data_IF_533474892519
#
_entry.id   IF_533474892519
#
_cell.length_a   1.000
_cell.length_b   1.000
_cell.length_c   1.000
_cell.angle_alpha   90.00
_cell.angle_beta   90.00
_cell.angle_gamma   90.00
#
_symmetry.space_group_name_H-M   'P 1'
#
loop_
_entity.id
_entity.type
_entity.pdbx_description
1 polymer ?
#
# COMPACT_ATOMS: atom_id res chain seq x y z
N UNK A 1 -4.62 -33.26 -15.72
CA UNK A 1 -5.16 -31.98 -15.60
C UNK A 1 -3.93 -31.49 -14.96
N UNK A 2 -2.84 -30.18 -15.21
CA UNK A 2 -2.44 -29.84 -14.34
C UNK A 2 -2.62 -28.49 -14.12
N UNK A 3 -3.44 -28.37 -12.81
CA UNK A 3 -3.97 -27.29 -12.42
C UNK A 3 -2.89 -25.97 -11.92
N UNK A 4 -2.99 -25.02 -12.98
CA UNK A 4 -1.81 -24.09 -13.42
C UNK A 4 -2.43 -22.73 -12.43
N UNK A 5 -2.95 -23.19 -10.99
CA UNK A 5 -3.08 -22.40 -10.11
C UNK A 5 -2.24 -21.90 -8.79
N UNK A 6 -0.64 -22.63 -8.99
CA UNK A 6 0.47 -21.81 -8.12
C UNK A 6 1.07 -20.97 -8.39
N UNK A 7 0.87 -19.87 -9.38
CA UNK A 7 2.10 -19.02 -9.88
C UNK A 7 0.79 -17.99 -9.73
N UNK A 8 -0.14 -17.66 -8.85
CA UNK A 8 -0.90 -16.09 -9.16
C UNK A 8 -0.50 -15.78 -7.03
N UNK A 9 0.27 -16.30 -6.32
CA UNK A 9 0.31 -16.39 -5.39
C UNK A 9 1.20 -15.10 -4.95
N UNK A 10 1.82 -14.73 -5.52
CA UNK A 10 3.05 -13.61 -6.03
C UNK A 10 2.75 -12.41 -6.76
N UNK A 11 2.00 -11.97 -7.03
CA UNK A 11 1.36 -10.96 -8.02
C UNK A 11 1.04 -9.89 -7.18
N UNK A 12 1.58 -8.26 -7.86
CA UNK A 12 1.24 -7.35 -6.94
C UNK A 12 0.68 -6.43 -8.39
N UNK A 13 -0.53 -6.33 -8.04
CA UNK A 13 -1.73 -4.93 -8.82
C UNK A 13 -1.02 -4.02 -8.19
N UNK A 14 -0.92 -2.88 -9.14
CA UNK A 14 -0.82 -1.62 -8.76
C UNK A 14 -2.09 -0.37 -8.66
N UNK A 15 -2.51 0.02 -7.67
CA UNK A 15 -3.02 0.48 -7.20
C UNK A 15 -3.42 1.87 -6.29
N UNK A 16 -2.14 3.23 -8.14
CA UNK A 16 -2.11 4.03 -7.51
C UNK A 16 -2.83 5.07 -6.93
N UNK A 17 -2.79 5.79 -6.03
CA UNK A 17 -3.41 7.08 -5.76
C UNK A 17 -5.22 6.81 -5.28
N UNK A 18 -5.17 5.30 -4.52
CA UNK A 18 -6.41 5.55 -3.84
C UNK A 18 -6.27 5.98 -2.53
N UNK A 19 -6.81 6.93 -1.86
CA UNK A 19 -6.73 7.22 -0.44
C UNK A 19 -6.89 6.39 0.19
N UNK A 20 -6.08 6.00 1.16
CA UNK A 20 -5.84 4.93 2.74
C UNK A 20 -7.28 4.68 3.44
N UNK A 21 -7.76 6.02 3.75
CA UNK A 21 -9.08 5.99 4.99
C UNK A 21 -9.90 5.65 3.81
N UNK A 22 -10.28 5.40 2.46
CA UNK A 22 -11.47 4.80 1.49
C UNK A 22 -11.25 3.49 1.65
N UNK A 23 -9.93 3.18 1.62
CA UNK A 23 -9.72 1.61 1.45
C UNK A 23 -9.98 0.98 2.83
N UNK A 24 -9.82 1.55 3.92
CA UNK A 24 -10.34 0.92 5.23
C UNK A 24 -11.44 0.81 5.43
N UNK A 25 -12.24 1.89 4.90
CA UNK A 25 -13.56 2.24 5.22
C UNK A 25 -13.98 1.11 4.14
N UNK A 26 -14.25 0.72 2.89
CA UNK A 26 -14.13 -0.34 1.93
C UNK A 26 -13.69 -1.65 2.31
N UNK A 27 -12.89 -2.01 2.88
CA UNK A 27 -11.73 -3.67 3.45
C UNK A 27 -12.98 -4.05 4.41
N UNK A 28 -13.32 -2.44 5.27
CA UNK A 28 -14.09 -3.32 7.13
C UNK A 28 -15.21 -3.71 6.74
N UNK A 29 -15.92 -2.61 5.78
CA UNK A 29 -17.36 -3.23 5.35
C UNK A 29 -17.39 -4.42 4.87
N UNK A 30 -16.80 -4.80 3.36
CA UNK A 30 -16.41 -6.30 3.08
C UNK A 30 -16.02 -6.95 4.05
N UNK A 31 -15.60 -6.79 5.31
CA UNK A 31 -15.29 -8.18 5.93
C UNK A 31 -13.95 -8.79 5.79
N UNK A 32 -13.09 -7.69 5.12
CA UNK A 32 -11.77 -8.27 4.58
C UNK A 32 -10.46 -8.07 5.09
N UNK A 33 -9.94 -9.22 5.49
CA UNK A 33 -8.87 -8.77 6.56
C UNK A 33 -7.39 -8.84 5.79
N UNK A 34 -6.91 -7.77 6.58
CA UNK A 34 -5.62 -6.75 5.09
C UNK A 34 -4.91 -6.47 6.50
N UNK A 35 -3.28 -6.56 5.99
CA UNK A 35 -2.49 -6.01 6.39
C UNK A 35 -1.54 -4.79 6.22
N UNK A 36 -1.28 -3.49 6.61
CA UNK A 36 -1.35 -2.73 6.24
C UNK A 36 0.69 -2.39 6.44
N UNK A 37 1.21 -2.43 4.90
CA UNK A 37 2.63 -1.45 4.86
C UNK A 37 2.58 -0.28 4.47
N UNK A 38 3.63 0.60 5.05
CA UNK A 38 3.96 1.81 5.01
C UNK A 38 5.44 2.02 3.93
N UNK A 39 5.27 3.04 3.37
CA UNK A 39 6.42 3.31 2.62
C UNK A 39 6.79 4.80 2.74
N UNK A 40 7.89 5.24 2.70
CA UNK A 40 8.07 7.20 2.16
C UNK A 40 9.49 7.10 1.63
N UNK A 41 9.67 8.10 1.18
CA UNK A 41 10.73 8.67 0.47
C UNK A 41 12.15 8.79 1.62
N UNK A 42 13.22 8.62 1.32
CA UNK A 42 14.13 8.42 2.49
C UNK A 42 14.62 9.81 3.13
N UNK A 43 14.45 10.11 4.37
CA UNK A 43 14.85 11.22 5.05
C UNK A 43 12.86 12.23 4.97
N UNK A 44 12.04 11.28 4.71
CA UNK A 44 10.59 11.77 5.20
C UNK A 44 9.50 10.87 5.73
N UNK A 45 9.06 11.75 6.79
CA UNK A 45 8.48 11.06 7.75
C UNK A 45 7.14 10.29 6.86
N UNK A 46 6.42 9.58 7.41
CA UNK A 46 5.13 8.94 6.67
C UNK A 46 3.96 10.09 7.59
N UNK A 47 3.24 10.10 6.94
CA UNK A 47 1.66 11.12 7.29
C UNK A 47 0.66 10.04 6.75
N UNK A 48 -0.27 9.27 7.85
CA UNK A 48 -1.36 8.60 7.52
C UNK A 48 -2.29 9.11 7.00
N UNK A 49 -2.40 10.53 7.34
CA UNK A 49 -3.81 11.01 6.59
C UNK A 49 -3.88 11.83 4.97
N UNK A 50 -2.33 11.46 4.71
CA UNK A 50 -2.08 11.75 3.43
C UNK A 50 -1.38 10.39 2.67
N UNK A 51 -2.01 9.44 3.06
CA UNK A 51 -1.15 7.80 2.74
C UNK A 51 -2.19 7.44 1.46
N UNK A 52 -2.13 6.86 0.62
CA UNK A 52 -2.46 6.58 -0.75
C UNK A 52 -1.87 5.32 -0.42
N UNK A 53 -3.21 3.83 -1.40
CA UNK A 53 -2.67 2.96 -1.85
C UNK A 53 -1.77 3.07 -3.12
N UNK A 54 -0.40 2.40 -3.15
CA UNK A 54 0.37 2.32 -4.02
C UNK A 54 0.30 0.89 -4.99
N UNK A 55 0.06 -0.03 -3.72
CA UNK A 55 -0.08 -1.83 -4.46
C UNK A 55 -0.53 -2.26 -3.38
N UNK A 56 -1.01 -3.68 -3.87
CA UNK A 56 -2.01 -4.89 -3.26
C UNK A 56 -1.46 -5.79 -4.14
N UNK A 57 -1.33 -7.05 -2.75
CA UNK A 57 -1.24 -8.33 -3.29
C UNK A 57 -2.38 -9.12 -2.23
N UNK A 58 -2.78 -10.30 -3.10
CA UNK A 58 -3.38 -11.54 -2.49
C UNK A 58 -2.71 -12.41 -1.89
N UNK A 59 -3.15 -13.09 -0.65
CA UNK A 59 -2.21 -13.57 -0.24
C UNK A 59 -3.43 -14.53 0.86
N UNK A 60 -2.91 -15.14 2.05
CA UNK A 60 -3.64 -15.59 3.43
C UNK A 60 -4.60 -14.14 4.47
N UNK A 61 -3.87 -13.12 3.90
CA UNK A 61 -4.56 -11.88 3.95
C UNK A 61 -4.08 -10.83 2.52
N UNK A 62 -5.03 -10.31 2.80
CA UNK A 62 -4.84 -9.12 1.72
C UNK A 62 -3.71 -7.93 2.50
N UNK A 63 -2.57 -7.90 1.37
CA UNK A 63 -1.43 -7.22 1.76
C UNK A 63 -1.53 -5.66 1.42
N UNK A 64 -1.51 -4.07 1.36
CA UNK A 64 -1.62 -3.16 0.95
C UNK A 64 -0.35 -2.45 1.40
N UNK A 65 0.29 -2.03 0.35
CA UNK A 65 1.34 -0.86 0.52
C UNK A 65 0.91 0.67 0.58
N UNK A 66 1.19 1.37 1.02
CA UNK A 66 0.56 2.78 1.65
C UNK A 66 1.51 3.68 1.59
N UNK A 67 1.70 4.74 0.61
CA UNK A 67 2.92 5.88 0.51
C UNK A 67 2.58 7.44 0.67
N UNK A 68 2.75 7.93 1.12
CA UNK A 68 3.06 9.57 0.97
C UNK A 68 2.95 9.92 -0.37
N UNK A 69 2.36 10.71 -0.28
CA UNK A 69 2.46 11.63 -2.08
C UNK A 69 3.67 11.88 -2.40
N UNK A 70 4.43 12.78 -1.34
CA UNK A 70 6.10 13.35 -1.73
C UNK A 70 7.21 12.07 -2.01
N UNK A 71 7.41 11.81 -2.99
CA UNK A 71 8.28 10.87 -3.11
C UNK A 71 9.76 11.85 -3.52
N UNK A 72 9.70 13.14 -3.42
CA UNK A 72 10.72 13.77 -3.97
C UNK A 72 12.18 13.61 -3.36
N UNK A 73 13.28 12.85 -4.04
CA UNK A 73 14.35 12.55 -3.38
C UNK A 73 15.40 13.52 -3.56
N UNK A 74 16.36 13.94 -2.32
CA UNK A 74 16.82 14.99 -1.75
C UNK A 74 15.72 16.48 -1.32
N UNK A 75 15.08 16.33 -0.66
CA UNK A 75 14.16 17.01 -0.32
C UNK A 75 14.78 17.46 1.30
N UNK A 76 15.54 17.77 2.18
CA UNK A 76 15.77 18.08 3.28
C UNK A 76 14.71 18.45 4.09
N UNK A 77 13.87 17.85 5.15
CA UNK A 77 13.17 18.52 5.95
C UNK A 77 13.96 18.65 7.00
N UNK A 78 14.32 19.71 7.09
CA UNK A 78 15.22 20.29 8.52
C UNK A 78 16.47 19.90 8.80
N UNK A 79 17.16 20.04 8.00
CA UNK A 79 18.57 20.47 8.84
C UNK A 79 19.42 21.78 8.30
N UNK A 80 18.57 22.33 9.08
CA UNK A 80 19.36 23.84 9.30
C UNK A 80 19.77 24.58 10.71
#
# INVERSE_FOLDING_TARGET
MSTSHDLIMNDWDFLIGYPLEKAKTLLMEEGEEFTLKTTSAPGKQFNLDEAHVVAVRQGELLEIICACPDWTVGGTDGQK
#
